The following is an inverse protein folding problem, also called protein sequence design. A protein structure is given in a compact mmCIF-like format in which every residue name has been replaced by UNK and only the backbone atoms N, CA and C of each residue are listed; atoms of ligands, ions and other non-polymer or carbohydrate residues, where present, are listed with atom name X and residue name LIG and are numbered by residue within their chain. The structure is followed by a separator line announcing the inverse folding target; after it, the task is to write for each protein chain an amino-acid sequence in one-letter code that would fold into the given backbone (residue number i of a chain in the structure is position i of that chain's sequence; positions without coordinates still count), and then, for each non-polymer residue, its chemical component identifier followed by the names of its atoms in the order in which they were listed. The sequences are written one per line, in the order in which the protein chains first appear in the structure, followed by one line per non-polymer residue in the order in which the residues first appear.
data_IF_897858759216
#
_entry.id   IF_897858759216
#
_cell.length_a   1.000
_cell.length_b   1.000
_cell.length_c   1.000
_cell.angle_alpha   90.00
_cell.angle_beta   90.00
_cell.angle_gamma   90.00
#
_symmetry.space_group_name_H-M   'P 1'
#
loop_
_entity.id
_entity.type
_entity.pdbx_description
1 polymer ?
#
# COMPACT_ATOMS: atom_id res chain seq x y z
N UNK A 1 -89.68 -13.93 9.69
CA UNK A 1 -88.33 -12.23 9.43
C UNK A 1 -87.39 -13.08 9.15
N UNK A 2 -86.74 -12.67 7.52
CA UNK A 2 -85.87 -13.11 6.60
C UNK A 2 -85.11 -12.16 7.52
N UNK A 3 -83.40 -12.90 7.04
CA UNK A 3 -82.17 -12.65 6.58
C UNK A 3 -81.03 -13.35 6.97
N UNK A 4 -80.60 -14.18 5.99
CA UNK A 4 -79.41 -14.19 4.62
C UNK A 4 -78.33 -14.06 5.14
N UNK A 5 -77.55 -15.34 4.53
CA UNK A 5 -76.29 -15.19 4.30
C UNK A 5 -74.75 -14.22 4.46
N UNK A 6 -74.11 -15.32 5.38
CA UNK A 6 -73.06 -15.01 4.55
C UNK A 6 -71.46 -15.93 5.64
N UNK A 7 -70.85 -17.28 4.85
CA UNK A 7 -69.46 -16.66 5.55
C UNK A 7 -68.67 -16.33 5.27
N UNK A 8 -67.71 -15.56 5.65
CA UNK A 8 -67.10 -14.67 4.86
C UNK A 8 -65.73 -15.78 5.15
N UNK A 9 -65.26 -16.00 3.74
CA UNK A 9 -64.61 -17.16 3.79
C UNK A 9 -62.80 -16.76 4.05
N UNK A 10 -62.00 -17.62 5.08
CA UNK A 10 -60.83 -17.66 5.58
C UNK A 10 -60.03 -18.95 5.22
N UNK A 11 -60.39 -19.00 4.04
CA UNK A 11 -59.75 -19.94 3.01
C UNK A 11 -58.45 -19.60 1.89
N UNK A 12 -58.27 -18.72 1.75
CA UNK A 12 -57.89 -18.01 0.64
C UNK A 12 -57.21 -16.77 0.91
N UNK A 13 -55.63 -17.21 1.67
CA UNK A 13 -54.44 -15.73 1.41
C UNK A 13 -53.27 -16.32 1.38
N UNK A 14 -53.17 -18.01 1.30
CA UNK A 14 -51.89 -18.48 1.34
C UNK A 14 -51.57 -19.92 1.12
N UNK A 15 -50.88 -19.14 -0.19
CA UNK A 15 -50.21 -20.76 -0.51
C UNK A 15 -49.54 -20.42 -2.40
N UNK A 16 -48.96 -19.16 -2.77
CA UNK A 16 -48.45 -19.68 -3.71
C UNK A 16 -47.17 -18.54 -4.29
N UNK A 17 -46.59 -18.35 -3.12
CA UNK A 17 -45.29 -17.28 -3.43
C UNK A 17 -44.22 -17.35 -2.59
N UNK A 18 -43.72 -18.28 -1.65
CA UNK A 18 -43.10 -18.46 -0.82
C UNK A 18 -41.65 -18.69 -1.09
N UNK A 19 -41.23 -18.48 -2.68
CA UNK A 19 -40.60 -17.92 -3.55
C UNK A 19 -39.62 -17.06 -3.97
N UNK A 20 -40.90 -16.37 -4.55
CA UNK A 20 -40.10 -14.96 -4.33
C UNK A 20 -40.27 -13.76 -3.60
N UNK A 21 -40.94 -14.28 -2.91
CA UNK A 21 -41.05 -12.57 -1.51
C UNK A 21 -39.47 -13.28 -1.04
N UNK A 22 -38.94 -14.37 -0.90
CA UNK A 22 -37.55 -14.54 0.00
C UNK A 22 -36.52 -14.27 -0.90
N UNK A 23 -36.95 -14.35 -2.46
CA UNK A 23 -35.94 -13.83 -3.56
C UNK A 23 -35.81 -12.33 -3.60
N UNK A 24 -37.04 -11.20 -3.31
CA UNK A 24 -37.07 -10.28 -2.75
C UNK A 24 -36.48 -9.60 -1.70
N UNK A 25 -36.51 -10.13 -0.54
CA UNK A 25 -35.76 -10.26 1.19
C UNK A 25 -34.33 -10.02 0.53
N UNK A 26 -34.28 -11.47 -0.18
CA UNK A 26 -32.39 -11.19 -0.39
C UNK A 26 -32.06 -10.00 -1.60
N UNK A 27 -32.68 -9.31 -2.72
CA UNK A 27 -32.62 -8.72 -3.79
C UNK A 27 -32.50 -7.34 -2.38
N UNK A 28 -33.11 -7.05 -1.80
CA UNK A 28 -33.24 -5.77 -1.04
C UNK A 28 -31.95 -5.73 0.39
N UNK A 29 -31.34 -7.34 0.90
CA UNK A 29 -30.53 -6.97 1.20
C UNK A 29 -28.73 -6.83 0.63
N UNK A 30 -29.07 -7.23 -0.82
CA UNK A 30 -28.12 -7.10 -1.27
C UNK A 30 -27.63 -5.53 -1.96
N UNK A 31 -28.93 -4.74 -2.34
CA UNK A 31 -28.73 -3.58 -1.95
C UNK A 31 -28.28 -2.51 -1.30
N UNK A 32 -28.54 -3.18 0.10
CA UNK A 32 -28.37 -2.47 1.19
C UNK A 32 -27.21 -2.46 1.27
N UNK A 33 -26.12 -3.75 1.46
CA UNK A 33 -24.88 -3.88 1.25
C UNK A 33 -24.34 -3.21 -0.04
N UNK A 34 -24.77 -3.45 -0.81
CA UNK A 34 -23.93 -2.49 -2.02
C UNK A 34 -23.95 -0.68 -1.58
N UNK A 35 -25.25 -0.44 -1.22
CA UNK A 35 -25.19 1.34 -0.29
C UNK A 35 -23.77 1.19 0.30
N UNK A 36 -23.69 0.53 1.40
CA UNK A 36 -22.77 0.39 2.15
C UNK A 36 -21.33 -0.16 1.77
N UNK A 37 -20.96 -0.55 1.01
CA UNK A 37 -19.85 -0.88 -0.15
C UNK A 37 -19.92 0.77 -0.88
N UNK A 38 -20.29 1.24 -1.70
CA UNK A 38 -20.72 2.53 -2.09
C UNK A 38 -20.16 3.53 -1.89
N UNK A 39 -20.33 3.87 0.10
CA UNK A 39 -20.41 4.69 0.68
C UNK A 39 -18.90 4.66 1.30
N UNK A 40 -18.59 3.53 2.06
CA UNK A 40 -17.38 2.75 1.93
C UNK A 40 -16.35 3.07 0.92
N UNK A 41 -17.04 3.36 -0.32
CA UNK A 41 -15.82 3.44 -1.34
C UNK A 41 -15.38 4.95 -1.65
N UNK A 42 -16.55 5.93 -1.66
CA UNK A 42 -16.49 7.38 -1.54
C UNK A 42 -16.16 7.84 -0.53
N UNK A 43 -16.39 7.21 0.71
CA UNK A 43 -15.34 7.75 1.34
C UNK A 43 -13.05 7.83 1.65
N UNK A 44 -13.07 5.95 1.26
CA UNK A 44 -12.15 5.78 0.70
C UNK A 44 -11.09 7.05 -0.50
N UNK A 45 -11.97 6.97 -1.04
CA UNK A 45 -11.86 8.11 -2.47
C UNK A 45 -11.21 9.25 -1.76
N UNK A 46 -12.27 9.96 -0.98
CA UNK A 46 -11.73 10.99 -0.58
C UNK A 46 -11.04 11.17 0.71
N UNK A 47 -10.25 9.92 1.15
CA UNK A 47 -9.12 10.01 1.87
C UNK A 47 -7.92 9.85 1.22
N UNK A 48 -7.73 9.10 -0.34
CA UNK A 48 -7.01 9.57 -1.13
C UNK A 48 -6.37 10.50 -1.65
N UNK A 49 -7.39 11.42 -2.04
CA UNK A 49 -7.81 12.46 -2.84
C UNK A 49 -6.81 13.33 -1.39
N UNK A 50 -7.17 13.40 0.10
CA UNK A 50 -6.97 13.91 0.70
C UNK A 50 -4.84 14.03 0.98
N UNK A 51 -4.60 12.47 1.18
CA UNK A 51 -3.43 12.06 1.23
C UNK A 51 -2.43 12.72 0.31
N UNK A 52 -3.21 12.45 -1.28
CA UNK A 52 -2.50 12.71 -2.31
C UNK A 52 -2.06 13.88 -2.19
N UNK A 53 -3.27 15.16 -2.14
CA UNK A 53 -3.18 16.55 -2.19
C UNK A 53 -2.32 17.11 -0.76
N UNK A 54 -1.98 16.39 0.39
CA UNK A 54 -0.87 16.79 1.62
C UNK A 54 0.20 16.61 0.67
N UNK A 55 0.32 15.28 0.11
CA UNK A 55 1.71 14.98 -0.56
C UNK A 55 1.91 15.64 -1.52
N UNK A 56 1.62 16.19 -2.56
CA UNK A 56 1.77 17.14 -3.54
C UNK A 56 2.53 18.09 -2.92
N UNK A 57 1.39 18.82 -2.51
CA UNK A 57 1.79 20.10 -1.45
C UNK A 57 3.24 20.15 -0.79
N UNK A 58 3.74 19.05 -0.29
CA UNK A 58 4.62 19.05 0.88
C UNK A 58 5.59 18.90 -0.76
N UNK A 59 5.51 18.22 -1.47
CA UNK A 59 6.53 17.71 -2.36
C UNK A 59 6.84 19.72 -3.24
N UNK A 60 5.60 19.85 -3.49
CA UNK A 60 5.68 21.67 -3.89
C UNK A 60 6.29 22.58 -3.44
N UNK A 61 6.39 22.40 -2.14
CA UNK A 61 6.57 22.93 -0.89
C UNK A 61 8.59 23.07 -0.59
N UNK A 62 8.76 21.25 -0.86
CA UNK A 62 10.04 21.01 -1.12
C UNK A 62 11.34 20.92 -2.06
N UNK A 63 10.35 21.75 -3.16
CA UNK A 63 10.61 22.19 -4.40
C UNK A 63 10.84 23.65 -4.27
N UNK A 64 10.02 24.08 -3.82
CA UNK A 64 9.97 25.58 -3.04
C UNK A 64 11.54 26.25 -2.87
N UNK A 65 11.71 25.52 -1.41
CA UNK A 65 12.90 25.48 -0.21
C UNK A 65 14.09 24.95 -1.31
N UNK A 66 14.18 24.41 -2.01
CA UNK A 66 15.22 23.73 -2.87
C UNK A 66 16.43 24.93 -3.30
N UNK A 67 17.22 24.73 -2.60
CA UNK A 67 18.18 26.09 -3.23
C UNK A 67 19.16 25.95 -4.72
N UNK A 68 19.55 24.38 -4.49
CA UNK A 68 19.69 23.77 -5.69
C UNK A 68 18.29 24.21 -6.81
N UNK A 69 18.91 24.88 -8.17
CA UNK A 69 17.83 24.86 -9.36
C UNK A 69 17.38 23.72 -9.74
N UNK A 70 17.42 22.41 -9.23
CA UNK A 70 17.19 21.54 -9.74
C UNK A 70 15.90 21.03 -8.53
N UNK A 71 15.23 20.22 -9.15
CA UNK A 71 13.26 19.70 -8.73
C UNK A 71 13.99 18.14 -8.04
N UNK A 72 13.03 17.36 -7.17
CA UNK A 72 13.05 16.53 -6.82
C UNK A 72 12.28 16.05 -7.59
N UNK A 73 13.14 15.02 -8.75
CA UNK A 73 11.83 14.44 -9.60
C UNK A 73 13.09 13.03 -9.94
N UNK A 74 12.82 12.67 -11.41
CA UNK A 74 13.10 11.48 -11.73
C UNK A 74 15.26 11.31 -12.38
N UNK A 75 15.38 11.95 -11.93
CA UNK A 75 16.97 12.71 -12.79
C UNK A 75 17.71 11.84 -11.82
N UNK A 76 17.16 12.00 -10.13
CA UNK A 76 17.68 11.76 -9.33
C UNK A 76 17.22 10.22 -8.87
N UNK A 77 17.00 9.61 -9.58
CA UNK A 77 16.98 8.27 -9.09
C UNK A 77 17.68 6.85 -9.75
N UNK A 78 18.27 6.67 -9.05
CA UNK A 78 19.02 5.65 -8.82
C UNK A 78 19.29 4.48 -9.82
N UNK A 79 19.55 4.07 -10.38
CA UNK A 79 18.86 2.77 -11.60
C UNK A 79 18.98 1.62 -11.18
N UNK A 80 18.98 1.42 -10.04
CA UNK A 80 19.42 0.10 -9.23
C UNK A 80 18.36 0.26 -8.38
N UNK A 81 17.03 1.49 -8.50
CA UNK A 81 16.19 1.48 -7.72
C UNK A 81 14.90 -0.06 -7.35
N UNK A 82 14.91 -0.48 -6.48
CA UNK A 82 13.19 -1.32 -6.19
C UNK A 82 12.40 -0.97 -5.62
N UNK A 83 11.33 -1.39 -5.58
CA UNK A 83 10.29 -1.12 -5.02
C UNK A 83 10.72 -1.53 -3.59
N UNK A 84 9.93 -0.23 -2.98
CA UNK A 84 10.16 -0.33 -1.24
C UNK A 84 8.83 -0.76 -0.98
N UNK A 85 7.65 -0.67 -1.55
CA UNK A 85 6.43 -1.46 -0.98
C UNK A 85 5.86 -2.65 -2.07
N UNK A 86 5.56 -3.71 -1.46
CA UNK A 86 5.24 -4.69 -2.36
C UNK A 86 3.69 -5.00 -2.50
N UNK A 87 2.72 -5.52 -2.77
CA UNK A 87 1.70 -6.11 -2.51
C UNK A 87 1.46 -7.57 -2.95
N UNK A 88 0.81 -8.11 -2.26
CA UNK A 88 0.17 -9.37 -2.34
C UNK A 88 -1.42 -9.54 -2.75
N UNK A 89 -1.58 -10.07 -3.81
CA UNK A 89 -2.53 -10.92 -4.00
C UNK A 89 -2.96 -12.33 -3.69
N UNK A 90 -3.91 -12.38 -2.37
CA UNK A 90 -4.68 -13.35 -2.36
C UNK A 90 -5.50 -13.90 -2.85
N UNK A 91 -5.45 -15.10 -3.29
CA UNK A 91 -7.02 -15.82 -3.01
C UNK A 91 -7.56 -16.95 -2.39
N UNK A 92 -8.92 -16.14 -2.17
CA UNK A 92 -9.41 -17.03 -1.14
C UNK A 92 -10.48 -17.76 -1.74
N UNK A 93 -10.91 -19.07 -2.01
CA UNK A 93 -12.45 -19.58 -2.05
C UNK A 93 -12.74 -18.19 -3.11
N UNK A 94 -11.62 -18.08 -4.78
CA UNK A 94 -12.41 -17.42 -5.20
C UNK A 94 -12.54 -16.21 -5.05
N UNK A 95 -12.05 -14.95 -4.05
CA UNK A 95 -12.27 -14.22 -3.47
C UNK A 95 -10.53 -13.48 -3.82
N UNK A 96 -10.25 -12.93 -4.31
CA UNK A 96 -8.99 -12.08 -4.67
C UNK A 96 -9.24 -10.71 -3.82
N UNK A 97 -8.08 -10.74 -2.68
CA UNK A 97 -7.78 -9.81 -1.94
C UNK A 97 -6.57 -9.08 -2.51
N UNK A 98 -6.63 -7.71 -2.17
CA UNK A 98 -4.91 -6.85 -2.06
C UNK A 98 -4.45 -6.95 -0.83
N UNK A 99 -3.26 -7.25 -0.34
CA UNK A 99 -2.85 -6.29 1.16
C UNK A 99 -1.31 -6.23 0.84
N UNK A 100 -0.95 -5.34 1.72
CA UNK A 100 0.31 -4.63 1.73
C UNK A 100 1.20 -6.05 2.00
N UNK A 101 2.74 -6.13 1.46
CA UNK A 101 3.47 -7.65 1.84
C UNK A 101 4.19 -6.88 2.97
N UNK A 102 4.38 -7.74 4.10
CA UNK A 102 5.43 -6.71 5.26
C UNK A 102 6.63 -7.06 4.96
N UNK A 103 7.29 -5.78 5.04
CA UNK A 103 8.73 -5.81 4.50
C UNK A 103 10.01 -7.08 5.38
N UNK A 104 9.45 -8.08 5.78
CA UNK A 104 10.39 -8.65 6.72
C UNK A 104 10.05 -10.22 5.75
N UNK A 105 10.06 -10.51 4.84
CA UNK A 105 10.29 -11.29 3.72
C UNK A 105 11.70 -11.72 2.66
N UNK A 106 12.55 -11.99 3.41
CA UNK A 106 14.03 -11.96 2.57
C UNK A 106 13.20 -13.12 1.80
N UNK A 107 13.37 -12.23 0.11
CA UNK A 107 13.20 -13.83 -0.58
C UNK A 107 14.14 -14.65 -1.22
N UNK A 108 14.70 -15.71 -1.13
CA UNK A 108 15.90 -16.36 -0.81
C UNK A 108 16.34 -16.88 -2.36
N UNK A 109 17.25 -16.64 -2.72
CA UNK A 109 18.11 -17.21 -3.68
C UNK A 109 17.95 -16.70 -5.61
N UNK A 110 18.44 -16.25 -6.01
CA UNK A 110 19.10 -17.06 -7.52
C UNK A 110 20.51 -16.71 -7.40
N UNK A 111 21.19 -17.61 -7.65
CA UNK A 111 22.83 -17.40 -8.16
C UNK A 111 23.21 -18.35 -9.23
N UNK A 112 23.55 -17.77 -10.21
CA UNK A 112 24.58 -17.99 -11.53
C UNK A 112 25.04 -17.15 -11.74
N UNK A 113 26.05 -18.23 -11.39
CA UNK A 113 27.92 -17.70 -12.35
C UNK A 113 27.57 -17.67 -13.53
N UNK A 114 29.07 -17.15 -13.79
CA UNK A 114 29.81 -17.19 -14.79
C UNK A 114 30.18 -15.92 -15.56
N UNK A 115 31.61 -15.61 -14.91
CA UNK A 115 32.92 -15.31 -15.61
C UNK A 115 33.45 -15.15 -17.10
N UNK A 116 34.50 -13.91 -16.31
CA UNK A 116 35.55 -13.74 -17.58
C UNK A 116 36.14 -12.57 -16.81
N UNK A 117 37.58 -13.10 -15.95
CA UNK A 117 38.68 -12.41 -16.12
C UNK A 117 39.87 -12.40 -16.99
N UNK A 118 40.78 -11.63 -17.51
CA UNK A 118 41.66 -11.19 -17.10
C UNK A 118 42.31 -9.73 -17.20
N UNK A 119 43.20 -9.01 -16.80
CA UNK A 119 44.22 -8.20 -16.53
C UNK A 119 44.11 -7.15 -17.18
N UNK A 120 44.95 -5.75 -17.37
CA UNK A 120 46.50 -5.84 -16.55
C UNK A 120 46.44 -4.04 -16.50
N UNK A 121 47.38 -4.19 -15.65
CA UNK A 121 48.59 -2.93 -15.53
C UNK A 121 48.00 -1.39 -15.61
N UNK A 122 47.92 -0.61 -13.89
CA UNK A 122 49.36 0.43 -14.41
C UNK A 122 49.40 1.17 -12.87
N UNK A 123 50.60 0.28 -12.22
CA UNK A 123 51.19 1.35 -11.31
C UNK A 123 51.84 2.63 -11.33
N UNK A 124 51.55 3.94 -10.53
CA UNK A 124 52.56 4.71 -10.41
C UNK A 124 52.48 5.19 -8.68
N UNK A 125 53.84 5.38 -8.35
CA UNK A 125 54.19 5.65 -6.93
C UNK A 125 55.02 7.09 -6.89
N UNK A 126 54.97 7.45 -5.95
CA UNK A 126 55.64 8.58 -5.25
C UNK A 126 55.67 9.87 -5.27
N UNK A 127 55.89 11.08 -4.59
CA UNK A 127 56.57 11.19 -3.32
C UNK A 127 55.61 12.03 -1.99
N UNK A 128 56.22 12.05 -1.29
CA UNK A 128 57.02 11.71 -0.11
C UNK A 128 57.53 13.27 0.38
N UNK A 129 57.57 14.00 0.98
CA UNK A 129 58.12 14.93 2.47
C UNK A 129 57.30 15.33 3.43
N UNK A 130 57.12 14.75 4.76
CA UNK A 130 58.28 14.98 5.33
C UNK A 130 57.72 16.09 7.05
N UNK A 131 58.06 15.86 7.65
CA UNK A 131 57.33 16.49 9.12
C UNK A 131 58.36 17.31 9.75
N UNK A 132 58.51 18.13 10.94
CA UNK A 132 58.27 17.82 12.42
C UNK A 132 57.17 18.47 13.14
N UNK A 133 56.32 18.28 13.93
CA UNK A 133 56.71 17.60 15.49
C UNK A 133 56.94 18.96 16.44
N UNK A 134 55.84 18.58 17.92
CA UNK A 134 56.35 19.13 18.93
C UNK A 134 54.81 18.92 19.72
N UNK A 135 53.93 17.67 20.52
CA UNK A 135 54.70 17.02 21.08
C UNK A 135 53.99 17.56 22.87
N UNK A 136 53.21 17.20 23.72
CA UNK A 136 52.88 17.07 24.77
C UNK A 136 52.12 16.02 25.63
N UNK A 137 52.31 14.88 25.81
CA UNK A 137 51.38 14.08 26.91
C UNK A 137 50.71 14.62 27.93
N UNK A 138 49.67 13.47 27.68
CA UNK A 138 49.53 12.10 28.85
C UNK A 138 48.87 12.30 30.38
N UNK A 139 48.13 11.49 30.46
CA UNK A 139 47.80 10.32 31.07
C UNK A 139 47.07 9.05 30.58
N UNK A 140 46.57 8.72 30.35
CA UNK A 140 45.98 7.18 30.15
C UNK A 140 44.89 6.89 31.60
N UNK A 141 43.56 6.11 31.32
CA UNK A 141 43.09 5.03 32.41
C UNK A 141 42.18 3.76 31.39
N UNK A 142 42.22 2.73 32.27
CA UNK A 142 42.16 1.74 31.46
C UNK A 142 40.84 1.37 31.58
N UNK A 143 39.70 -0.05 31.07
CA UNK A 143 38.85 -0.86 31.30
C UNK A 143 37.61 -0.38 31.05
N UNK A 144 36.64 -0.79 30.49
CA UNK A 144 36.18 -1.95 30.82
C UNK A 144 35.56 -2.62 29.44
N UNK A 145 35.58 -3.64 28.78
CA UNK A 145 34.94 -4.32 27.57
C UNK A 145 33.17 -4.24 28.25
N UNK A 146 32.61 -3.87 26.88
CA UNK A 146 31.27 -4.13 27.43
C UNK A 146 30.70 -4.32 25.48
N UNK A 147 30.74 -5.53 24.78
CA UNK A 147 30.20 -6.06 23.86
C UNK A 147 28.83 -5.67 24.13
N UNK A 148 28.22 -4.73 23.48
CA UNK A 148 26.79 -4.80 23.05
C UNK A 148 27.06 -5.17 21.77
N UNK A 149 26.20 -6.15 20.93
CA UNK A 149 26.15 -7.00 19.73
C UNK A 149 25.17 -5.34 19.22
N UNK A 150 26.26 -4.73 18.10
CA UNK A 150 25.72 -3.99 17.43
C UNK A 150 24.75 -4.65 16.26
N UNK A 151 23.95 -4.89 16.40
CA UNK A 151 22.99 -5.73 14.87
C UNK A 151 22.83 -4.24 13.85
N UNK A 152 23.88 -4.88 13.37
CA UNK A 152 23.95 -3.93 11.93
C UNK A 152 22.92 -4.21 11.20
N UNK A 153 22.04 -3.49 11.55
CA UNK A 153 20.92 -3.17 10.42
C UNK A 153 21.42 -3.12 9.05
N UNK A 154 21.25 -3.95 8.25
CA UNK A 154 20.96 -3.49 6.57
C UNK A 154 20.66 -2.03 6.27
N UNK A 155 21.26 -1.06 5.61
CA UNK A 155 20.96 -0.14 5.60
C UNK A 155 19.74 -0.23 4.89
N UNK A 156 19.01 0.78 5.24
CA UNK A 156 17.34 0.60 5.20
C UNK A 156 17.99 1.32 3.77
N UNK A 157 16.89 0.75 2.58
CA UNK A 157 17.36 1.48 1.37
C UNK A 157 16.31 2.51 1.29
N UNK A 158 16.30 3.58 1.72
CA UNK A 158 15.28 4.64 1.88
C UNK A 158 15.48 5.57 0.46
N UNK A 159 14.84 5.42 -0.25
CA UNK A 159 14.47 5.80 -1.83
C UNK A 159 14.81 7.49 -1.56
N UNK A 160 14.78 8.30 -0.03
CA UNK A 160 15.06 9.92 0.37
C UNK A 160 16.03 10.14 0.13
N UNK A 161 17.44 8.69 0.21
CA UNK A 161 18.45 8.97 0.53
C UNK A 161 18.92 9.69 -0.83
N UNK A 162 18.70 9.38 -2.16
CA UNK A 162 18.90 9.69 -3.32
C UNK A 162 18.99 10.93 -3.85
N UNK A 163 18.35 11.91 -3.02
CA UNK A 163 18.26 12.97 -2.88
C UNK A 163 19.45 13.81 -2.29
N UNK A 164 20.32 13.09 -1.65
CA UNK A 164 21.21 13.45 -0.80
C UNK A 164 21.36 13.34 0.79
N UNK A 165 22.59 13.72 1.32
CA UNK A 165 22.19 13.27 2.58
C UNK A 165 21.45 13.74 3.94
N UNK A 166 21.01 15.41 3.07
CA UNK A 166 20.84 15.99 4.39
C UNK A 166 18.81 16.30 3.28
N UNK A 167 17.80 15.34 4.00
CA UNK A 167 16.69 15.18 3.58
C UNK A 167 15.44 16.14 3.73
N UNK A 168 15.31 17.20 3.23
CA UNK A 168 14.52 18.37 3.81
C UNK A 168 12.90 17.57 4.51
N UNK A 169 12.17 18.21 5.43
CA UNK A 169 11.41 17.85 6.37
C UNK A 169 10.16 17.80 5.44
N UNK A 170 10.08 18.65 4.16
CA UNK A 170 8.91 18.89 3.60
C UNK A 170 8.83 17.71 2.44
N UNK A 171 10.44 16.88 2.35
CA UNK A 171 10.11 15.68 1.80
C UNK A 171 9.81 14.84 2.09
N UNK A 172 10.33 14.13 3.61
CA UNK A 172 9.83 13.39 4.25
C UNK A 172 8.27 13.45 4.37
N UNK A 173 7.55 14.54 4.54
CA UNK A 173 6.08 14.41 4.75
C UNK A 173 5.71 14.00 3.45
N UNK A 174 5.81 14.54 2.86
CA UNK A 174 5.12 14.01 0.83
C UNK A 174 5.50 12.56 0.83
N UNK A 175 6.79 11.52 1.09
CA UNK A 175 6.84 10.65 1.19
C UNK A 175 5.88 10.00 2.13
N UNK A 176 5.86 10.15 3.69
CA UNK A 176 5.09 9.52 4.23
C UNK A 176 3.34 9.79 3.54
N UNK A 177 2.87 11.04 3.00
CA UNK A 177 1.75 11.09 2.54
C UNK A 177 1.48 10.25 1.52
N UNK A 178 2.16 9.77 0.68
CA UNK A 178 2.27 9.21 -0.58
C UNK A 178 2.48 7.61 -0.11
N UNK A 179 2.92 7.23 0.88
CA UNK A 179 3.35 5.75 1.61
C UNK A 179 2.09 5.39 2.07
N UNK A 180 0.96 6.26 3.11
CA UNK A 180 -0.09 6.17 3.33
C UNK A 180 -0.74 5.98 2.57
N UNK A 181 -0.99 6.46 1.40
CA UNK A 181 -1.91 6.51 0.31
C UNK A 181 -2.10 5.45 -0.65
N UNK A 182 -0.74 4.61 -0.92
CA UNK A 182 -0.38 3.97 -1.25
C UNK A 182 -1.04 2.28 -0.30
N UNK A 183 -0.73 2.19 0.87
CA UNK A 183 -0.59 0.92 1.89
C UNK A 183 -2.00 1.54 2.33
N UNK A 184 -3.14 2.58 2.36
CA UNK A 184 -4.41 2.18 2.89
C UNK A 184 -5.53 2.63 1.77
N UNK A 185 -5.97 3.78 1.64
CA UNK A 185 -6.91 4.05 0.17
C UNK A 185 -6.81 3.21 -1.14
N UNK A 186 -5.47 3.39 -1.21
CA UNK A 186 -5.32 2.78 -2.96
C UNK A 186 -5.72 0.99 -2.68
N UNK A 187 -5.28 0.70 -1.41
CA UNK A 187 -5.84 -1.31 -1.76
C UNK A 187 -7.08 -1.45 -0.71
N UNK A 188 -7.62 -0.09 -0.51
CA UNK A 188 -8.79 -0.48 -0.20
C UNK A 188 -10.13 -0.29 -0.79
N UNK A 189 -10.19 0.62 -1.98
CA UNK A 189 -10.33 0.88 -3.14
C UNK A 189 -10.55 -0.20 -4.00
N UNK A 190 -8.98 -0.86 -4.32
CA UNK A 190 -9.27 -1.57 -4.86
C UNK A 190 -10.14 -3.38 -4.66
N UNK A 191 -10.14 -3.35 -3.51
CA UNK A 191 -10.74 -4.45 -2.59
C UNK A 191 -12.06 -3.80 -2.70
N UNK A 192 -13.10 -2.69 -2.71
CA UNK A 192 -14.05 -2.41 -2.50
C UNK A 192 -14.65 -2.24 -4.14
N UNK A 193 -13.46 -2.23 -5.02
CA UNK A 193 -14.47 -2.00 -6.12
C UNK A 193 -14.36 -3.76 -6.71
N UNK A 194 -13.60 -4.34 -6.45
CA UNK A 194 -13.98 -5.97 -6.38
C UNK A 194 -15.06 -6.45 -5.97
N UNK A 195 -15.65 -5.88 -4.80
CA UNK A 195 -16.79 -6.27 -3.85
C UNK A 195 -17.90 -5.87 -4.49
N UNK A 196 -18.15 -4.29 -5.15
CA UNK A 196 -18.71 -3.93 -5.64
C UNK A 196 -19.09 -4.07 -7.08
N UNK A 197 -18.62 -4.62 -7.84
CA UNK A 197 -18.62 -5.59 -9.08
C UNK A 197 -19.33 -7.40 -8.52
N UNK A 198 -18.65 -8.04 -7.40
CA UNK A 198 -19.21 -9.10 -7.04
C UNK A 198 -21.01 -8.89 -6.67
N UNK A 199 -21.22 -7.72 -6.50
CA UNK A 199 -22.59 -7.37 -5.74
C UNK A 199 -23.27 -7.29 -7.06
N UNK A 200 -22.94 -6.41 -7.47
CA UNK A 200 -24.06 -6.02 -9.13
C UNK A 200 -24.07 -7.22 -10.15
N UNK A 201 -22.90 -8.21 -9.94
CA UNK A 201 -23.50 -9.64 -10.73
C UNK A 201 -24.79 -10.20 -9.98
N UNK A 202 -24.35 -10.22 -8.80
CA UNK A 202 -25.24 -10.99 -7.95
C UNK A 202 -26.89 -10.26 -8.19
N UNK A 203 -26.82 -9.26 -7.56
CA UNK A 203 -28.11 -8.69 -7.64
C UNK A 203 -28.50 -8.52 -9.33
N UNK A 204 -27.70 -8.35 -10.41
CA UNK A 204 -28.04 -9.09 -11.49
C UNK A 204 -28.82 -10.52 -11.68
N UNK A 205 -28.19 -11.50 -11.79
CA UNK A 205 -28.51 -12.95 -11.14
C UNK A 205 -30.07 -13.18 -10.38
N UNK A 206 -30.05 -11.94 -9.17
CA UNK A 206 -31.18 -12.35 -8.34
C UNK A 206 -32.49 -11.63 -9.07
N UNK A 207 -32.60 -10.47 -9.82
CA UNK A 207 -33.57 -9.77 -10.70
C UNK A 207 -33.63 -11.08 -11.55
N UNK A 208 -32.66 -11.35 -12.71
CA UNK A 208 -33.02 -12.57 -13.40
C UNK A 208 -33.52 -13.67 -13.04
N UNK A 209 -33.75 -14.05 -11.87
CA UNK A 209 -35.02 -14.80 -11.12
C UNK A 209 -36.35 -14.48 -10.99
N UNK A 210 -36.06 -13.20 -10.46
CA UNK A 210 -37.25 -12.77 -9.72
C UNK A 210 -38.09 -12.44 -11.27
N UNK A 211 -37.93 -12.34 -12.30
CA UNK A 211 -38.19 -12.50 -13.95
C UNK A 211 -38.76 -13.29 -14.05
N UNK A 212 -38.04 -14.73 -13.90
CA UNK A 212 -38.56 -16.21 -14.59
C UNK A 212 -39.49 -16.63 -13.09
N UNK A 213 -39.74 -15.86 -12.85
CA UNK A 213 -41.18 -16.60 -11.66
C UNK A 213 -42.24 -15.54 -11.89
#
# INVERSE_FOLDING_TARGET
MADVALPVSASEIQSSVPGKDELLLRLDDLLERYLHTLDAYQKAQQQLTKHLSSGYLSLAQANFNNNAHTRYGQDYFDERMQASRKFVICEDEGTTTISVASQNAEDPTDKTKDTSSPADSSATAREAEEVPEADAQGPFEEKTNSAVPETKKTPTNDPLRWFGVLVPPALRSAQASFVTAVEGPVTELSNLLRELRQQEIEIGRVRKQIKKL
#
